data_IF_596586552637
#
_entry.id   IF_596586552637
#
_cell.length_a   1.000
_cell.length_b   1.000
_cell.length_c   1.000
_cell.angle_alpha   90.00
_cell.angle_beta   90.00
_cell.angle_gamma   90.00
#
_symmetry.space_group_name_H-M   'P 1'
#
loop_
_entity.id
_entity.type
_entity.pdbx_description
1 polymer ?
#
# COMPACT_ATOMS: atom_id res chain seq x y z
N UNK A 1 -21.32 27.26 41.85
CA UNK A 1 -21.59 28.95 41.80
C UNK A 1 -19.82 29.42 40.77
N UNK A 2 -20.69 30.24 40.11
CA UNK A 2 -19.73 30.86 38.54
C UNK A 2 -19.08 30.04 38.18
N UNK A 3 -19.40 29.88 36.86
CA UNK A 3 -18.35 29.77 35.57
C UNK A 3 -17.81 30.86 35.71
N UNK A 4 -16.50 30.98 34.86
CA UNK A 4 -16.03 32.28 34.19
C UNK A 4 -16.17 31.80 32.78
N UNK A 5 -16.68 32.70 32.11
CA UNK A 5 -16.42 32.86 30.38
C UNK A 5 -15.17 34.12 30.32
N UNK A 6 -14.31 33.54 29.02
CA UNK A 6 -13.33 34.46 28.67
C UNK A 6 -13.73 34.45 27.13
N UNK A 7 -13.82 35.33 26.65
CA UNK A 7 -14.05 35.30 24.95
C UNK A 7 -13.12 36.56 24.59
N UNK A 8 -11.99 36.06 24.25
CA UNK A 8 -11.18 36.79 23.32
C UNK A 8 -11.09 36.51 21.76
N UNK A 9 -11.01 36.89 20.81
CA UNK A 9 -11.48 36.88 19.27
C UNK A 9 -9.86 37.62 18.87
N UNK A 10 -9.64 36.11 17.70
CA UNK A 10 -8.52 37.52 16.77
C UNK A 10 -9.08 36.33 15.33
N UNK A 11 -9.31 37.64 14.57
CA UNK A 11 -9.07 37.14 13.13
C UNK A 11 -8.21 37.20 12.39
N UNK A 12 -8.32 36.27 11.14
CA UNK A 12 -6.91 36.08 10.14
C UNK A 12 -6.06 35.12 10.45
N UNK A 13 -5.86 34.03 10.02
CA UNK A 13 -5.77 33.29 8.66
C UNK A 13 -5.69 31.82 8.85
N UNK A 14 -6.66 31.13 7.42
CA UNK A 14 -6.85 30.01 7.46
C UNK A 14 -5.52 29.04 6.97
N UNK A 15 -5.27 28.34 8.05
CA UNK A 15 -4.51 27.33 7.91
C UNK A 15 -5.34 26.13 9.03
N UNK A 16 -6.09 25.73 8.94
CA UNK A 16 -6.75 24.58 9.39
C UNK A 16 -5.64 23.19 9.32
N UNK A 17 -5.03 23.37 10.58
CA UNK A 17 -4.09 21.64 11.22
C UNK A 17 -5.07 20.83 11.28
N UNK A 18 -4.69 20.26 10.10
CA UNK A 18 -5.42 18.85 10.51
C UNK A 18 -4.84 17.99 11.96
N UNK A 19 -5.82 18.25 12.15
CA UNK A 19 -5.25 16.94 14.21
C UNK A 19 -5.42 16.06 13.54
N UNK A 20 -4.48 14.86 13.94
CA UNK A 20 -3.77 13.76 13.90
C UNK A 20 -4.64 13.03 14.47
N UNK A 21 -5.75 12.46 14.11
CA UNK A 21 -6.10 11.14 14.30
C UNK A 21 -5.30 10.14 14.52
N UNK A 22 -4.86 9.76 14.98
CA UNK A 22 -4.35 8.35 15.51
C UNK A 22 -5.27 7.24 14.73
N UNK A 23 -5.03 6.31 14.19
CA UNK A 23 -6.21 5.75 13.64
C UNK A 23 -6.81 4.67 14.91
N UNK A 24 -7.91 5.06 15.06
CA UNK A 24 -8.37 4.53 16.64
C UNK A 24 -8.33 2.81 15.85
N UNK A 25 -7.80 2.32 16.88
CA UNK A 25 -7.91 0.81 16.61
C UNK A 25 -9.49 -0.02 16.71
N UNK A 26 -10.24 0.86 17.42
CA UNK A 26 -11.55 0.30 17.17
C UNK A 26 -12.77 0.62 16.10
N UNK A 27 -12.10 1.05 14.84
CA UNK A 27 -12.65 1.31 13.53
C UNK A 27 -12.24 -0.47 12.77
N UNK A 28 -12.99 -1.44 13.28
CA UNK A 28 -12.80 -2.32 12.98
C UNK A 28 -13.45 -2.73 11.44
N UNK A 29 -14.36 -1.71 10.67
CA UNK A 29 -15.21 -2.00 9.73
C UNK A 29 -14.84 -0.72 9.36
N UNK A 30 -14.40 -0.58 8.32
CA UNK A 30 -14.63 1.09 7.22
C UNK A 30 -15.89 0.89 6.72
N UNK A 31 -16.89 1.60 6.70
CA UNK A 31 -18.21 1.87 6.13
C UNK A 31 -18.56 1.60 4.80
N UNK A 32 -18.83 0.92 4.28
CA UNK A 32 -19.44 1.11 2.45
C UNK A 32 -20.59 1.69 2.76
N UNK A 33 -21.21 3.16 1.85
CA UNK A 33 -20.18 4.34 1.62
C UNK A 33 -19.47 4.63 2.07
N UNK A 34 -17.85 4.95 1.65
CA UNK A 34 -17.03 5.77 1.76
C UNK A 34 -17.07 6.64 1.32
N UNK A 35 -17.91 8.17 2.71
CA UNK A 35 -17.68 9.23 2.29
C UNK A 35 -16.27 10.22 2.48
N UNK A 36 -15.84 10.72 1.85
CA UNK A 36 -14.40 11.27 1.61
C UNK A 36 -14.81 12.63 2.23
N UNK A 37 -14.45 13.01 3.51
CA UNK A 37 -14.99 13.94 4.24
C UNK A 37 -13.26 15.11 3.22
N UNK A 38 -13.74 16.38 2.38
CA UNK A 38 -13.26 17.37 1.95
C UNK A 38 -11.71 17.85 1.91
N UNK A 39 -10.89 16.66 2.62
CA UNK A 39 -9.68 17.44 2.52
C UNK A 39 -8.34 16.63 1.69
N UNK A 40 -8.60 16.26 0.76
CA UNK A 40 -7.90 16.25 -0.62
C UNK A 40 -8.94 16.80 -1.80
N UNK A 41 -8.72 18.32 -2.02
CA UNK A 41 -9.45 18.89 -3.31
C UNK A 41 -8.98 18.69 -4.15
N UNK A 42 -7.95 17.85 -4.48
CA UNK A 42 -7.44 17.55 -6.08
C UNK A 42 -6.77 16.89 -6.73
N UNK A 43 -7.40 15.20 -6.19
CA UNK A 43 -7.14 14.05 -6.13
C UNK A 43 -8.13 13.60 -6.42
N UNK A 44 -8.46 13.38 -8.03
CA UNK A 44 -9.78 12.50 -8.10
C UNK A 44 -9.81 11.35 -8.77
N UNK A 45 -8.49 10.52 -8.41
CA UNK A 45 -7.01 9.38 -9.31
C UNK A 45 -5.93 9.52 -8.18
N UNK A 46 -5.90 8.36 -7.74
CA UNK A 46 -4.66 8.38 -6.61
C UNK A 46 -3.70 7.84 -7.33
N UNK A 47 -3.66 7.33 -8.85
CA UNK A 47 -2.53 7.06 -9.58
C UNK A 47 -2.23 8.45 -10.78
N UNK A 48 -2.97 9.21 -11.14
CA UNK A 48 -3.11 10.00 -11.87
C UNK A 48 -2.76 11.08 -11.23
N UNK A 49 -1.15 10.98 -10.93
CA UNK A 49 -0.55 12.34 -10.05
C UNK A 49 0.04 13.16 -11.23
N UNK A 50 0.22 12.71 -12.70
CA UNK A 50 0.85 13.59 -13.64
C UNK A 50 0.11 14.65 -13.76
N UNK A 51 -0.83 15.10 -13.84
CA UNK A 51 -1.68 16.59 -14.17
C UNK A 51 -1.63 17.27 -12.69
N UNK A 52 -1.28 17.00 -11.66
CA UNK A 52 -1.43 17.35 -10.15
C UNK A 52 -0.26 18.09 -9.99
N UNK A 53 -0.27 19.25 -10.36
CA UNK A 53 0.68 20.46 -10.29
C UNK A 53 2.01 19.99 -8.86
N UNK A 54 3.08 20.48 -8.34
CA UNK A 54 4.04 20.51 -7.40
C UNK A 54 2.64 21.09 -6.01
N UNK A 55 1.97 21.95 -6.16
CA UNK A 55 1.34 22.11 -5.14
C UNK A 55 0.34 20.85 -4.64
N UNK A 56 -0.15 20.14 -4.86
CA UNK A 56 -1.00 19.32 -4.95
C UNK A 56 -0.67 17.81 -3.91
N UNK A 57 0.84 18.21 -3.75
CA UNK A 57 1.40 17.39 -2.73
C UNK A 57 0.61 16.76 -1.77
N UNK A 58 0.40 15.54 -1.58
CA UNK A 58 -0.61 14.78 -0.47
C UNK A 58 0.66 15.24 0.84
N UNK A 59 0.47 16.48 1.81
CA UNK A 59 1.55 15.98 2.60
C UNK A 59 0.64 16.00 4.07
N UNK A 60 -0.13 15.14 3.82
CA UNK A 60 -1.05 13.93 5.05
C UNK A 60 0.19 13.03 5.13
N UNK A 61 0.49 11.98 6.27
CA UNK A 61 0.93 11.40 6.88
C UNK A 61 0.01 9.97 6.49
N UNK A 62 -0.82 9.71 6.97
CA UNK A 62 -1.93 8.79 6.39
C UNK A 62 -2.75 8.97 5.73
N UNK A 63 -2.66 8.06 4.41
CA UNK A 63 -3.83 8.23 2.98
C UNK A 63 -4.21 6.95 2.81
N UNK A 64 -4.45 6.51 3.79
CA UNK A 64 -4.95 5.19 3.89
C UNK A 64 -6.54 4.93 4.07
N UNK A 65 -7.47 5.41 4.89
CA UNK A 65 -8.37 5.92 4.16
C UNK A 65 -8.80 6.55 2.46
N UNK A 66 -8.32 7.36 2.70
CA UNK A 66 -8.65 8.82 1.41
C UNK A 66 -8.32 7.33 -0.09
N UNK A 67 -7.39 6.72 0.05
CA UNK A 67 -7.07 5.45 -0.69
C UNK A 67 -8.43 4.66 -0.55
N UNK A 68 -8.85 4.01 0.24
CA UNK A 68 -9.76 2.70 0.25
C UNK A 68 -10.89 3.83 0.06
N UNK A 69 -11.31 4.88 -0.03
CA UNK A 69 -12.48 5.54 -0.47
C UNK A 69 -12.63 6.12 -2.07
N UNK A 70 -11.02 6.36 -2.35
CA UNK A 70 -11.05 6.45 -3.71
C UNK A 70 -11.43 5.04 -4.35
N UNK A 71 -10.73 4.01 -4.27
CA UNK A 71 -10.79 2.55 -4.86
C UNK A 71 -12.08 2.59 -4.98
N UNK A 72 -12.66 2.11 -3.98
CA UNK A 72 -14.21 1.71 -3.50
C UNK A 72 -15.28 2.34 -4.19
N UNK A 73 -15.03 3.81 -4.27
CA UNK A 73 -16.07 4.77 -4.98
C UNK A 73 -17.01 4.26 -6.25
N UNK A 74 -16.25 3.42 -6.86
CA UNK A 74 -17.17 2.68 -8.44
C UNK A 74 -17.95 1.54 -7.59
N UNK A 75 -17.52 1.32 -6.57
CA UNK A 75 -18.74 -0.10 -5.99
C UNK A 75 -19.62 0.62 -4.82
N UNK A 76 -19.72 2.10 -4.70
CA UNK A 76 -20.82 2.19 -3.78
C UNK A 76 -22.08 1.97 -3.87
N UNK A 77 -22.14 1.17 -4.79
CA UNK A 77 -23.63 0.73 -4.94
C UNK A 77 -23.70 -0.99 -5.10
N UNK A 78 -22.77 -1.42 -5.16
CA UNK A 78 -22.33 -2.81 -4.62
C UNK A 78 -22.12 -3.66 -3.42
N UNK A 79 -22.61 -4.92 -3.27
CA UNK A 79 -22.81 -5.67 -2.07
C UNK A 79 -21.00 -6.07 -1.64
N UNK A 80 -20.28 -6.02 -0.68
CA UNK A 80 -19.14 -6.13 -0.48
C UNK A 80 -19.59 -8.04 -0.43
N UNK A 81 -18.24 -8.59 -1.26
CA UNK A 81 -18.79 -10.13 -1.18
C UNK A 81 -17.46 -10.90 -0.54
N UNK A 82 -16.84 -10.30 0.37
CA UNK A 82 -15.80 -10.52 1.24
C UNK A 82 -15.66 -12.14 1.77
N UNK A 83 -17.13 -12.69 2.36
CA UNK A 83 -17.42 -13.24 2.65
C UNK A 83 -17.66 -14.61 1.89
N UNK A 84 -17.57 -14.28 0.73
CA UNK A 84 -17.38 -15.66 -0.17
C UNK A 84 -15.67 -15.96 -0.85
N UNK A 85 -15.31 -15.21 -0.27
CA UNK A 85 -13.44 -15.36 -0.19
C UNK A 85 -13.03 -16.73 0.64
N UNK A 86 -13.95 -17.23 2.06
CA UNK A 86 -13.81 -17.88 2.98
C UNK A 86 -13.43 -19.18 2.33
N UNK A 87 -14.17 -19.71 1.32
CA UNK A 87 -14.10 -20.90 1.14
C UNK A 87 -12.50 -21.01 0.41
N UNK A 88 -11.84 -20.12 -0.79
CA UNK A 88 -10.75 -19.97 -1.15
C UNK A 88 -9.32 -19.83 -0.07
N UNK A 89 -8.77 -20.55 -0.10
CA UNK A 89 -7.18 -19.80 0.02
C UNK A 89 -6.17 -18.60 -0.93
N UNK A 90 -5.90 -17.87 0.14
CA UNK A 90 -5.16 -16.23 -0.65
C UNK A 90 -4.24 -16.04 0.17
N UNK A 91 -3.31 -17.72 0.28
CA UNK A 91 -2.15 -16.99 1.44
C UNK A 91 -0.99 -17.02 -0.11
N UNK A 92 -1.70 -17.25 -1.18
CA UNK A 92 -0.31 -17.11 -2.44
C UNK A 92 -0.05 -16.01 -2.75
N UNK A 93 -0.97 -14.95 -2.73
CA UNK A 93 -1.20 -13.54 -3.41
C UNK A 93 0.03 -12.83 -2.43
N UNK A 94 -0.15 -12.54 -1.18
CA UNK A 94 1.11 -12.22 -0.50
C UNK A 94 2.95 -12.28 -0.62
N UNK A 95 3.17 -13.43 -1.53
CA UNK A 95 4.20 -14.00 -1.34
C UNK A 95 4.85 -13.17 -2.33
N UNK A 96 6.20 -12.63 -1.63
CA UNK A 96 7.29 -12.13 -3.14
C UNK A 96 8.04 -12.98 -3.53
N UNK A 97 8.08 -13.95 -3.29
CA UNK A 97 8.74 -15.12 -3.98
C UNK A 97 10.54 -15.05 -3.99
N UNK A 98 10.80 -14.68 -5.51
CA UNK A 98 11.81 -14.34 -5.84
C UNK A 98 12.65 -12.90 -6.57
N UNK A 99 11.62 -12.44 -5.92
CA UNK A 99 11.57 -10.62 -6.05
C UNK A 99 11.42 -9.55 -4.53
N UNK A 100 11.40 -8.31 -4.96
CA UNK A 100 11.29 -7.61 -4.17
C UNK A 100 9.72 -6.48 -4.48
N UNK A 101 9.21 -6.05 -3.40
CA UNK A 101 8.07 -4.88 -3.45
C UNK A 101 8.82 -3.36 -2.96
N UNK A 102 8.64 -2.20 -3.75
CA UNK A 102 9.46 -1.04 -4.22
C UNK A 102 8.26 -0.15 -3.76
N UNK A 103 8.83 0.85 -2.81
CA UNK A 103 8.55 1.81 -2.11
C UNK A 103 8.69 3.08 -1.65
N UNK A 104 7.89 3.94 -1.50
CA UNK A 104 8.53 5.40 -0.49
C UNK A 104 7.99 5.61 0.98
N UNK A 105 8.95 5.86 1.65
CA UNK A 105 8.88 6.64 3.07
C UNK A 105 9.39 7.91 3.12
N UNK A 106 8.53 8.61 3.48
CA UNK A 106 8.46 9.79 4.26
C UNK A 106 8.01 11.28 3.23
N UNK A 107 8.17 12.13 2.96
CA UNK A 107 7.35 13.06 2.09
C UNK A 107 9.19 13.53 0.85
N UNK A 108 9.67 12.78 1.10
CA UNK A 108 11.24 12.90 0.46
C UNK A 108 10.76 11.81 -0.85
N UNK A 109 10.31 11.08 -0.73
CA UNK A 109 10.21 9.61 -1.09
C UNK A 109 11.20 8.84 -1.38
N UNK A 110 12.02 8.70 -0.21
CA UNK A 110 12.97 7.63 0.13
C UNK A 110 12.58 6.13 -0.11
N UNK A 111 13.27 5.54 -0.62
CA UNK A 111 13.11 4.33 -1.03
C UNK A 111 13.33 3.47 0.12
N UNK A 112 11.58 2.17 -0.01
CA UNK A 112 12.26 1.44 0.93
C UNK A 112 11.27 0.08 -0.03
N UNK A 113 11.69 -1.10 0.71
CA UNK A 113 11.80 -2.16 -0.02
C UNK A 113 11.13 -3.23 1.15
N UNK A 114 10.41 -4.12 0.25
CA UNK A 114 9.40 -4.89 1.22
C UNK A 114 9.64 -6.69 0.30
N UNK A 115 10.00 -7.78 1.60
CA UNK A 115 10.20 -9.17 1.14
C UNK A 115 9.16 -9.31 2.19
N UNK A 116 7.98 -10.23 1.60
CA UNK A 116 7.18 -11.28 2.94
C UNK A 116 7.50 -12.31 1.95
N UNK A 117 8.30 -13.34 3.26
CA UNK A 117 8.52 -14.71 3.30
C UNK A 117 7.85 -15.62 3.75
N UNK A 118 6.95 -15.41 4.02
CA UNK A 118 6.09 -16.52 5.37
C UNK A 118 4.63 -15.60 5.38
N UNK A 119 3.44 -16.60 4.61
CA UNK A 119 2.11 -16.21 5.16
C UNK A 119 1.54 -17.53 5.04
N UNK A 120 0.43 -17.20 6.57
CA UNK A 120 -0.57 -18.35 6.99
C UNK A 120 -1.64 -17.57 7.75
N UNK A 121 -2.75 -18.60 6.94
CA UNK A 121 -3.83 -18.02 7.43
C UNK A 121 -3.91 -18.39 8.98
N UNK A 122 -5.03 -17.37 9.15
CA UNK A 122 -5.31 -17.64 11.20
C UNK A 122 -5.98 -19.09 11.05
N UNK A 123 -6.15 -19.53 12.33
CA UNK A 123 -6.73 -20.84 12.39
C UNK A 123 -8.52 -19.92 13.41
N UNK A 124 -8.03 -18.81 13.67
CA UNK A 124 -9.60 -18.16 14.89
C UNK A 124 -10.16 -17.79 13.85
N UNK A 125 -9.53 -16.63 12.65
CA UNK A 125 -10.15 -15.86 11.80
C UNK A 125 -9.69 -16.34 10.49
N UNK A 126 -10.88 -16.92 9.70
CA UNK A 126 -10.76 -16.86 8.15
C UNK A 126 -10.62 -15.85 7.38
N UNK A 127 -10.75 -15.08 7.61
CA UNK A 127 -10.40 -14.08 6.96
C UNK A 127 -9.23 -13.21 6.84
N UNK A 128 -7.90 -13.04 8.28
CA UNK A 128 -7.10 -12.88 8.68
C UNK A 128 -5.91 -13.47 8.42
N UNK A 129 -4.65 -13.02 7.83
CA UNK A 129 -3.70 -13.85 7.36
C UNK A 129 -2.43 -13.27 8.12
N UNK A 130 -1.73 -14.18 8.84
CA UNK A 130 -0.32 -13.80 9.73
C UNK A 130 0.85 -13.55 8.64
N UNK A 131 1.46 -12.71 8.60
CA UNK A 131 2.24 -12.01 7.63
C UNK A 131 3.80 -12.58 8.39
N UNK A 132 4.78 -13.26 7.89
CA UNK A 132 6.11 -12.76 8.16
C UNK A 132 7.11 -12.24 7.16
N UNK A 133 8.31 -11.33 7.18
CA UNK A 133 8.64 -10.59 5.94
C UNK A 133 9.88 -9.37 6.85
N UNK A 134 10.31 -9.03 5.77
CA UNK A 134 11.40 -7.86 6.08
C UNK A 134 11.69 -7.09 5.18
N UNK A 135 11.80 -5.59 5.85
CA UNK A 135 11.67 -4.09 5.22
C UNK A 135 13.00 -3.54 4.60
N UNK A 136 13.17 -2.98 4.68
CA UNK A 136 14.42 -2.29 3.46
C UNK A 136 14.54 -1.10 3.85
N UNK A 137 15.58 -0.21 4.25
CA UNK A 137 15.52 1.14 3.96
C UNK A 137 17.07 1.62 4.04
N UNK A 138 17.19 2.07 2.74
CA UNK A 138 19.01 1.93 2.71
C UNK A 138 19.95 0.42 3.11
N UNK A 139 20.67 0.73 4.21
CA UNK A 139 21.12 -0.27 4.40
C UNK A 139 20.75 -0.84 5.89
N UNK A 140 19.15 -0.45 6.76
CA UNK A 140 18.90 -0.85 7.64
C UNK A 140 17.74 -1.95 7.26
N UNK A 141 18.13 -3.46 7.39
CA UNK A 141 16.97 -4.28 7.21
C UNK A 141 16.09 -5.14 8.51
N UNK A 142 15.03 -4.66 8.70
CA UNK A 142 13.85 -4.90 9.91
C UNK A 142 13.26 -6.30 9.64
N UNK A 143 13.25 -6.94 10.49
CA UNK A 143 12.08 -8.14 10.30
C UNK A 143 10.96 -7.42 10.98
N UNK A 144 9.98 -8.03 10.17
CA UNK A 144 8.35 -7.79 10.58
C UNK A 144 7.73 -9.18 10.79
N UNK A 145 6.38 -9.03 11.61
CA UNK A 145 5.33 -10.01 11.89
C UNK A 145 3.90 -9.32 11.77
N UNK A 146 3.20 -9.49 11.65
CA UNK A 146 1.79 -8.95 11.47
C UNK A 146 0.80 -9.54 10.80
N UNK A 147 -0.26 -8.83 10.32
CA UNK A 147 -1.51 -9.37 10.01
C UNK A 147 -1.88 -8.17 8.56
N UNK A 148 -2.73 -9.60 7.74
CA UNK A 148 -3.57 -8.82 6.85
C UNK A 148 -5.09 -8.96 7.25
N UNK A 149 -5.84 -8.82 7.66
CA UNK A 149 -7.23 -8.48 7.61
C UNK A 149 -8.42 -7.86 5.99
N UNK A 150 -9.02 -9.20 5.27
CA UNK A 150 -9.84 -9.26 4.04
C UNK A 150 -11.00 -8.26 4.73
N UNK A 151 -11.28 -6.75 4.29
CA UNK A 151 -12.26 -6.24 4.57
C UNK A 151 -13.09 -6.02 3.48
N UNK A 152 -13.14 -5.92 1.65
CA UNK A 152 -13.74 -6.07 1.08
C UNK A 152 -13.30 -7.08 -0.38
N UNK A 153 -14.48 -7.30 -0.96
CA UNK A 153 -13.85 -7.94 -2.58
C UNK A 153 -15.21 -7.65 -3.15
N UNK A 154 -14.80 -7.07 -4.07
CA UNK A 154 -15.42 -6.64 -5.33
C UNK A 154 -15.72 -7.12 -6.53
N UNK A 155 -16.50 -8.11 -7.21
CA UNK A 155 -16.79 -8.71 -8.67
C UNK A 155 -16.33 -7.25 -9.82
N UNK A 156 -15.47 -7.62 -10.67
CA UNK A 156 -14.62 -7.09 -11.63
C UNK A 156 -15.42 -8.19 -12.54
N UNK A 157 -15.18 -6.92 -13.91
CA UNK A 157 -15.43 -7.62 -15.57
C UNK A 157 -14.14 -8.38 -15.76
N UNK A 158 -13.70 -9.49 -15.98
CA UNK A 158 -12.68 -10.09 -16.58
C UNK A 158 -13.09 -10.00 -17.89
N UNK A 159 -11.62 -9.90 -18.68
CA UNK A 159 -12.13 -10.28 -20.61
C UNK A 159 -12.14 -11.84 -20.71
N UNK A 160 -13.14 -12.26 -21.08
CA UNK A 160 -13.20 -14.05 -21.36
C UNK A 160 -11.94 -14.81 -20.77
N UNK A 161 -12.19 -14.85 -19.90
CA UNK A 161 -11.68 -16.31 -19.47
C UNK A 161 -12.61 -16.97 -18.93
N UNK A 162 -13.26 -18.28 -19.70
CA UNK A 162 -14.50 -18.86 -19.45
C UNK A 162 -14.32 -19.35 -17.80
N UNK A 163 -15.24 -19.37 -17.23
CA UNK A 163 -15.19 -19.96 -15.69
C UNK A 163 -14.60 -18.94 -14.76
N UNK A 164 -13.75 -18.41 -14.38
CA UNK A 164 -13.01 -17.38 -13.83
C UNK A 164 -13.57 -16.14 -13.51
N UNK A 165 -13.85 -15.95 -12.13
CA UNK A 165 -14.39 -14.33 -11.71
C UNK A 165 -13.33 -14.36 -10.71
N UNK A 166 -12.98 -12.74 -11.33
CA UNK A 166 -11.90 -11.93 -10.73
C UNK A 166 -12.57 -10.58 -10.06
N UNK A 167 -11.92 -9.95 -9.17
CA UNK A 167 -12.10 -8.94 -8.48
C UNK A 167 -11.11 -8.24 -7.94
N UNK A 168 -11.16 -6.99 -7.12
CA UNK A 168 -10.79 -6.65 -6.70
C UNK A 168 -10.78 -6.42 -4.83
N UNK A 169 -9.29 -6.57 -4.26
CA UNK A 169 -9.81 -7.33 -2.73
C UNK A 169 -8.55 -6.42 -2.22
N UNK A 170 -9.64 -6.06 -0.83
CA UNK A 170 -8.96 -4.94 -0.13
C UNK A 170 -8.50 -5.66 1.34
N UNK A 171 -7.55 -5.18 1.86
CA UNK A 171 -6.93 -5.54 3.38
C UNK A 171 -7.05 -4.39 4.15
N UNK A 172 -7.13 -4.43 5.30
CA UNK A 172 -6.19 -3.56 6.34
C UNK A 172 -4.90 -4.40 6.44
N UNK A 173 -3.49 -3.83 7.10
CA UNK A 173 -2.30 -4.52 7.27
C UNK A 173 -1.78 -3.71 8.29
N UNK A 174 -0.96 -4.47 9.30
CA UNK A 174 -0.33 -3.91 10.24
C UNK A 174 0.71 -5.25 10.61
N UNK A 175 2.13 -4.07 10.28
CA UNK A 175 3.10 -5.14 10.57
C UNK A 175 4.09 -4.42 11.54
N UNK A 176 4.40 -5.05 12.51
CA UNK A 176 5.44 -4.90 13.25
C UNK A 176 7.16 -5.42 13.26
N UNK A 177 7.74 -4.33 12.68
CA UNK A 177 8.77 -4.37 12.94
C UNK A 177 9.57 -5.04 14.51
N UNK A 178 10.79 -5.82 14.38
CA UNK A 178 11.45 -6.32 15.35
C UNK A 178 12.03 -4.55 16.47
N UNK A 179 11.96 -4.45 17.21
CA UNK A 179 11.72 -3.24 18.45
C UNK A 179 13.09 -3.40 18.51
N UNK A 180 13.50 -4.17 18.65
CA UNK A 180 15.23 -4.68 18.99
C UNK A 180 16.29 -4.18 18.08
N UNK A 181 15.61 -3.78 16.78
CA UNK A 181 16.63 -3.58 15.60
C UNK A 181 16.12 -1.89 15.28
N UNK A 182 17.17 -0.98 14.97
CA UNK A 182 17.46 0.18 14.95
C UNK A 182 16.46 0.31 14.09
N UNK A 183 16.03 1.81 13.87
CA UNK A 183 15.13 2.96 13.12
C UNK A 183 14.11 1.18 12.77
N UNK A 184 13.34 0.68 14.23
CA UNK A 184 12.26 -0.42 13.84
C UNK A 184 11.22 0.87 14.16
N UNK A 185 10.08 0.41 13.46
CA UNK A 185 8.54 0.80 14.03
C UNK A 185 7.53 -0.40 13.43
N UNK A 186 6.24 0.50 13.47
CA UNK A 186 4.50 -0.18 12.86
C UNK A 186 4.55 0.18 11.93
N UNK A 187 4.14 -0.57 10.53
CA UNK A 187 3.91 -0.67 9.32
C UNK A 187 2.02 -0.45 9.46
N UNK A 188 1.61 0.49 9.44
CA UNK A 188 -0.21 -0.30 9.03
C UNK A 188 -0.57 0.95 8.08
N UNK A 189 -1.81 0.35 7.28
CA UNK A 189 -2.83 0.71 6.48
C UNK A 189 -3.37 0.05 5.76
N UNK A 190 -3.72 0.44 4.84
CA UNK A 190 -4.91 -0.06 3.60
C UNK A 190 -4.24 -0.93 2.58
N UNK A 191 -4.62 -2.01 1.93
CA UNK A 191 -3.75 -2.68 0.36
C UNK A 191 -5.14 -2.65 -0.23
N UNK A 192 -4.42 -3.50 -1.28
CA UNK A 192 -5.59 -3.92 -2.41
C UNK A 192 -4.55 -4.62 -3.51
N UNK A 193 -5.68 -5.45 -3.99
CA UNK A 193 -4.97 -6.15 -5.67
C UNK A 193 -6.21 -6.75 -6.17
N UNK A 194 -5.71 -7.18 -7.18
CA UNK A 194 -6.77 -7.50 -8.40
C UNK A 194 -6.57 -9.06 -8.22
N UNK A 195 -7.25 -9.43 -8.59
CA UNK A 195 -7.43 -11.25 -8.32
C UNK A 195 -8.40 -12.11 -8.70
N UNK A 196 -7.68 -13.32 -9.30
CA UNK A 196 -8.80 -14.43 -9.70
C UNK A 196 -9.19 -15.22 -8.90
N UNK A 197 -10.28 -15.96 -9.12
CA UNK A 197 -11.31 -16.54 -8.40
C UNK A 197 -10.82 -18.35 -9.08
N UNK A 198 -10.01 -19.54 -8.56
CA UNK A 198 -9.71 -20.56 -9.23
C UNK A 198 -10.43 -21.44 -8.29
N UNK A 199 -11.86 -21.66 -8.97
CA UNK A 199 -12.82 -22.18 -8.04
C UNK A 199 -12.61 -23.63 -8.37
N UNK A 200 -11.77 -24.32 -9.11
CA UNK A 200 -11.39 -25.78 -9.54
C UNK A 200 -10.68 -25.76 -8.26
N UNK A 201 -9.23 -25.07 -8.33
CA UNK A 201 -7.91 -25.14 -6.77
C UNK A 201 -8.85 -24.99 -6.12
N UNK A 202 -9.78 -23.75 -6.05
CA UNK A 202 -10.12 -23.58 -4.68
C UNK A 202 -9.32 -22.34 -3.77
N UNK A 203 -9.00 -21.78 -4.65
CA UNK A 203 -7.41 -20.75 -4.87
C UNK A 203 -7.83 -19.19 -4.95
N UNK A 204 -7.17 -18.08 -4.49
CA UNK A 204 -7.09 -17.09 -4.98
C UNK A 204 -5.65 -16.48 -5.77
N UNK A 205 -5.40 -16.24 -6.76
CA UNK A 205 -4.24 -15.65 -7.59
C UNK A 205 -4.21 -14.52 -7.76
N UNK A 206 -3.26 -14.11 -8.27
CA UNK A 206 -3.21 -12.10 -8.79
C UNK A 206 -3.56 -12.22 -10.19
N UNK A 207 -4.25 -11.11 -10.43
CA UNK A 207 -4.79 -10.96 -11.96
C UNK A 207 -3.64 -10.15 -12.37
N UNK A 208 -2.65 -10.57 -13.22
CA UNK A 208 -1.69 -10.16 -13.77
C UNK A 208 -1.95 -10.40 -15.61
N UNK A 209 -2.94 -10.32 -15.78
CA UNK A 209 -3.09 -9.93 -16.95
C UNK A 209 -2.87 -9.01 -17.59
N UNK A 210 -3.31 -7.64 -17.06
CA UNK A 210 -2.10 -6.53 -17.61
C UNK A 210 -0.37 -6.10 -17.30
N UNK A 211 -0.07 -6.91 -16.87
CA UNK A 211 1.37 -6.83 -16.28
C UNK A 211 2.11 -6.42 -17.78
N UNK A 212 2.98 -5.35 -17.07
CA UNK A 212 3.71 -4.78 -18.59
C UNK A 212 2.53 -3.68 -19.40
N UNK A 213 1.70 -3.05 -19.19
CA UNK A 213 0.74 -2.27 -19.51
C UNK A 213 0.96 -1.13 -18.82
N UNK A 214 1.29 -0.33 -19.98
CA UNK A 214 0.97 1.50 -19.36
C UNK A 214 0.55 1.55 -17.81
N UNK A 215 1.15 2.36 -17.27
CA UNK A 215 0.34 2.43 -16.07
C UNK A 215 0.27 1.66 -15.01
N UNK A 216 0.50 0.15 -15.31
CA UNK A 216 0.00 -0.60 -14.10
C UNK A 216 0.54 -0.98 -13.04
N UNK A 217 -0.39 -1.52 -11.86
CA UNK A 217 -0.07 -1.26 -10.05
C UNK A 217 -0.76 -2.91 -9.99
N UNK A 218 -0.03 -3.49 -9.03
CA UNK A 218 -0.74 -4.69 -8.15
C UNK A 218 -0.43 -4.50 -6.93
N UNK A 219 -0.79 -5.02 -5.93
CA UNK A 219 -0.13 -5.48 -4.60
C UNK A 219 -0.22 -4.43 -4.25
N UNK A 220 -0.88 -2.93 -3.87
CA UNK A 220 -0.72 -1.82 -3.43
C UNK A 220 -1.24 -1.79 -1.93
N UNK A 221 0.00 -1.24 -1.32
CA UNK A 221 -0.30 -0.81 -0.29
C UNK A 221 -0.20 0.60 0.31
N UNK A 222 -1.11 0.93 1.20
CA UNK A 222 -1.20 2.70 0.96
C UNK A 222 -1.16 2.97 2.59
N UNK A 223 0.14 3.66 3.39
CA UNK A 223 -0.21 3.61 4.99
C UNK A 223 0.97 4.39 5.57
N UNK A 224 0.95 3.94 6.96
CA UNK A 224 2.16 4.93 7.47
C UNK A 224 3.29 4.25 8.36
N UNK A 225 4.31 4.38 8.17
CA UNK A 225 5.75 3.69 9.38
C UNK A 225 5.67 4.54 11.02
N UNK A 226 5.17 3.97 11.86
CA UNK A 226 5.29 4.54 13.11
C UNK A 226 6.56 4.08 13.90
N UNK A 227 7.55 4.92 14.35
CA UNK A 227 8.99 4.24 14.62
C UNK A 227 8.34 4.14 16.21
N UNK A 228 8.95 3.17 17.00
CA UNK A 228 9.23 2.80 18.48
C UNK A 228 9.62 3.98 19.40
N UNK A 229 10.77 4.35 18.78
CA UNK A 229 11.65 5.07 19.76
C UNK A 229 11.60 6.63 19.70
N UNK A 230 11.07 7.35 18.44
CA UNK A 230 10.60 8.21 18.20
C UNK A 230 9.95 8.92 18.14
N UNK A 231 8.71 7.61 17.73
CA UNK A 231 7.08 8.25 17.61
C UNK A 231 6.77 9.01 16.88
N UNK A 232 7.86 9.40 16.15
CA UNK A 232 7.58 9.76 14.70
C UNK A 232 6.74 8.81 13.44
N UNK A 233 5.77 9.51 12.82
CA UNK A 233 5.07 9.02 11.82
C UNK A 233 5.40 9.38 10.24
N UNK A 234 5.63 8.18 9.30
CA UNK A 234 6.23 8.70 8.00
C UNK A 234 4.82 7.86 7.10
N UNK A 235 4.99 8.93 5.65
CA UNK A 235 3.69 8.18 5.11
C UNK A 235 4.78 7.07 4.34
N UNK A 236 3.97 5.54 4.10
CA UNK A 236 4.89 4.77 3.44
C UNK A 236 3.35 4.25 2.46
N UNK A 237 4.00 3.77 1.06
CA UNK A 237 3.61 3.51 0.10
C UNK A 237 4.41 2.70 -0.17
N UNK A 238 3.94 1.32 -0.97
CA UNK A 238 4.58 0.14 -1.52
C UNK A 238 3.58 -0.61 -2.20
N UNK A 239 4.33 -1.66 -3.34
CA UNK A 239 3.44 -2.45 -4.01
C UNK A 239 3.98 -2.57 -5.24
N UNK A 240 3.57 -3.74 -6.31
CA UNK A 240 4.19 -3.80 -7.63
C UNK A 240 3.77 -2.36 -8.35
N UNK A 241 5.03 -2.62 -9.32
CA UNK A 241 4.57 -1.30 -10.46
C UNK A 241 4.57 -0.01 -9.69
N UNK A 242 3.80 0.96 -10.41
CA UNK A 242 3.04 2.56 -10.03
C UNK A 242 2.51 2.35 -8.64
N UNK A 243 3.08 3.46 -8.08
CA UNK A 243 2.61 3.81 -6.72
C UNK A 243 1.58 5.41 -6.68
N UNK A 244 0.30 5.28 -5.66
CA UNK A 244 -0.72 5.96 -5.40
C UNK A 244 0.20 7.09 -5.15
N UNK A 245 -0.33 8.09 -4.58
CA UNK A 245 -0.52 9.15 -4.41
C UNK A 245 1.30 9.88 -4.12
N UNK A 246 1.80 9.77 -5.00
CA UNK A 246 3.39 10.07 -5.42
C UNK A 246 3.28 11.35 -6.20
N UNK A 247 2.98 12.38 -6.01
CA UNK A 247 2.81 13.20 -7.01
C UNK A 247 4.72 13.78 -7.72
N UNK A 248 5.24 14.12 -8.61
CA UNK A 248 5.71 14.25 -8.99
C UNK A 248 7.14 13.01 -8.90
N UNK A 249 6.56 12.13 -8.61
CA UNK A 249 7.39 11.14 -8.43
C UNK A 249 8.10 10.45 -9.39
N UNK A 250 6.80 10.00 -10.07
CA UNK A 250 6.86 8.98 -10.70
C UNK A 250 7.36 10.05 -12.37
N UNK A 251 8.21 9.74 -13.28
CA UNK A 251 8.15 10.74 -14.74
C UNK A 251 8.22 9.58 -15.67
N UNK A 252 7.63 8.32 -15.54
CA UNK A 252 7.47 7.11 -16.68
C UNK A 252 6.25 7.89 -17.76
N UNK A 253 6.55 7.15 -19.10
CA UNK A 253 5.22 6.89 -19.63
C UNK A 253 4.33 5.97 -20.16
N UNK A 254 5.36 5.36 -19.53
CA UNK A 254 4.51 3.44 -19.64
C UNK A 254 4.67 2.71 -18.23
N UNK A 255 5.93 2.42 -17.60
CA UNK A 255 6.34 1.73 -16.87
C UNK A 255 6.84 2.86 -15.47
N UNK A 256 6.41 2.39 -14.31
CA UNK A 256 7.46 3.24 -13.00
C UNK A 256 8.72 3.79 -13.71
N UNK A 257 9.02 4.97 -13.74
CA UNK A 257 10.66 5.93 -13.80
C UNK A 257 10.59 6.99 -12.46
N UNK A 258 11.94 6.82 -12.19
CA UNK A 258 11.62 7.74 -10.97
C UNK A 258 12.49 9.59 -11.33
N UNK A 259 11.23 10.07 -11.06
CA UNK A 259 12.09 11.55 -11.59
C UNK A 259 13.48 12.17 -11.02
N UNK A 260 14.18 12.55 -12.02
CA UNK A 260 16.01 12.67 -11.76
C UNK A 260 16.06 13.48 -9.73
N UNK A 261 15.20 14.41 -9.27
CA UNK A 261 14.68 14.90 -7.85
C UNK A 261 14.81 14.03 -7.03
N UNK A 262 14.59 12.80 -7.09
CA UNK A 262 14.24 11.73 -5.93
C UNK A 262 15.20 10.42 -6.50
N UNK A 263 16.32 10.01 -8.06
CA UNK A 263 16.70 9.14 -8.06
C UNK A 263 18.02 8.81 -6.95
N UNK A 264 18.48 10.20 -6.02
CA UNK A 264 19.53 10.05 -5.15
C UNK A 264 18.73 9.91 -3.92
N UNK A 265 17.77 9.44 -3.72
CA UNK A 265 17.11 8.92 -2.56
C UNK A 265 16.92 7.41 -2.81
N UNK A 266 17.27 6.87 -3.00
CA UNK A 266 17.85 5.34 -3.24
C UNK A 266 17.13 4.31 -4.19
N UNK A 267 17.08 5.65 -5.43
CA UNK A 267 16.41 4.77 -6.40
C UNK A 267 17.22 4.77 -8.10
N UNK A 268 18.50 5.14 -7.84
CA UNK A 268 19.73 5.17 -8.95
C UNK A 268 19.61 3.47 -9.42
N UNK A 269 19.68 2.55 -9.12
CA UNK A 269 20.00 1.70 -9.27
C UNK A 269 18.74 0.46 -9.77
N UNK A 270 17.61 1.25 -9.49
CA UNK A 270 16.00 0.83 -10.16
C UNK A 270 15.64 1.61 -11.11
N UNK A 271 16.21 2.84 -11.17
CA UNK A 271 16.38 3.44 -12.95
C UNK A 271 17.15 2.78 -13.90
N UNK A 272 18.53 2.86 -13.36
CA UNK A 272 19.24 2.00 -14.27
C UNK A 272 19.22 0.46 -14.59
N UNK A 273 18.12 -0.03 -13.80
CA UNK A 273 17.94 -1.55 -13.60
C UNK A 273 19.30 -2.65 -13.38
N UNK A 274 20.37 -2.12 -12.98
CA UNK A 274 21.72 -2.54 -12.44
C UNK A 274 21.37 -3.90 -11.56
N UNK A 275 20.04 -3.16 -10.92
CA UNK A 275 19.62 -4.45 -9.81
C UNK A 275 19.32 -5.82 -10.25
N UNK A 276 19.37 -5.90 -11.83
CA UNK A 276 19.27 -7.58 -12.29
C UNK A 276 19.80 -7.96 -13.34
N UNK A 277 20.39 -9.08 -13.49
CA UNK A 277 21.19 -9.65 -14.22
C UNK A 277 20.27 -10.82 -15.28
N UNK A 278 20.33 -10.93 -15.77
CA UNK A 278 19.98 -11.85 -17.37
C UNK A 278 20.78 -13.03 -16.59
N UNK A 279 19.62 -14.30 -16.28
CA UNK A 279 20.14 -15.98 -16.03
C UNK A 279 20.33 -16.81 -17.68
N UNK A 280 18.90 -16.41 -18.71
CA UNK A 280 19.23 -16.83 -19.68
C UNK A 280 18.23 -16.03 -20.90
N UNK A 281 18.44 -16.50 -21.85
CA UNK A 281 17.66 -15.35 -22.64
C UNK A 281 16.28 -15.01 -22.58
N UNK A 282 16.36 -13.33 -22.18
CA UNK A 282 14.59 -13.01 -21.77
C UNK A 282 14.01 -13.18 -20.02
N UNK A 283 15.26 -13.57 -19.56
CA UNK A 283 14.58 -14.39 -18.21
C UNK A 283 15.93 -13.42 -16.99
N UNK A 284 15.97 -12.66 -16.21
CA UNK A 284 16.00 -11.81 -15.39
C UNK A 284 15.83 -12.16 -14.22
N UNK A 285 16.73 -11.74 -12.91
CA UNK A 285 16.42 -12.46 -11.86
C UNK A 285 17.68 -11.25 -10.80
N UNK A 286 16.78 -10.63 -9.41
CA UNK A 286 17.33 -9.77 -8.67
C UNK A 286 19.00 -10.27 -8.41
N UNK A 287 20.14 -9.62 -8.50
CA UNK A 287 21.51 -9.78 -7.94
C UNK A 287 21.09 -9.87 -7.11
N UNK A 288 21.05 -9.26 -6.00
CA UNK A 288 20.54 -9.28 -4.46
C UNK A 288 19.84 -9.26 -3.90
N UNK A 289 19.72 -10.80 -3.56
CA UNK A 289 18.22 -10.80 -2.51
C UNK A 289 18.78 -10.39 -1.07
N UNK A 290 18.38 -9.21 -1.01
CA UNK A 290 19.14 -9.00 0.75
C UNK A 290 18.27 -9.01 1.94
N UNK A 291 16.63 -10.04 1.65
CA UNK A 291 16.05 -10.38 2.42
C UNK A 291 16.78 -12.11 2.60
N UNK A 292 17.94 -12.74 2.14
CA UNK A 292 18.52 -13.51 2.63
C UNK A 292 19.64 -13.15 3.78
N UNK A 293 19.97 -11.60 3.61
CA UNK A 293 20.85 -11.43 4.69
C UNK A 293 20.04 -12.02 5.95
N UNK A 294 21.55 -12.76 7.31
CA UNK A 294 21.03 -12.82 8.68
C UNK A 294 20.64 -11.45 9.28
#
# INVERSE_FOLDING_TARGET
MKLFFFIISFFSTGISYCQINVFDSTRENLPVPCVVENAMPLINDAYHNGQAGEKAKVAEVDCSRAYYCLQTRQYATTDNQVNKLKKFNASSIWLTENTEQNGVIDTNYQRIQFHIEKVMRSQTDSNTYIIVGKSKVKNNICRFTGTIKLLSFFYTNCEDISNTKCGELFGRYIFYEDSSQQHSGVFQGIMDCMVLLDNDKMKIVLDESLDGADGYWNRTYVGTWKSYHSQQAKKCIWGDYRLPFTVGFDCGDGEMMICDKYVKNGWQSFNDQTEYKEISPGRWTLKNKWWLSK
#
